data_IF_811474994841
#
_entry.id   IF_811474994841
#
_cell.length_a   1.000
_cell.length_b   1.000
_cell.length_c   1.000
_cell.angle_alpha   90.00
_cell.angle_beta   90.00
_cell.angle_gamma   90.00
#
_symmetry.space_group_name_H-M   'P 1'
#
loop_
_entity.id
_entity.type
_entity.pdbx_description
1 polymer ?
#
# COMPACT_ATOMS: atom_id res chain seq x y z
N UNK A 1 -39.46 28.48 -32.94
CA UNK A 1 -39.42 28.89 -31.34
C UNK A 1 -38.42 28.23 -30.58
N UNK A 2 -37.22 28.74 -30.44
CA UNK A 2 -36.19 27.95 -29.42
C UNK A 2 -36.49 26.78 -27.98
N UNK A 3 -35.97 25.79 -28.71
CA UNK A 3 -35.69 24.96 -27.53
C UNK A 3 -34.77 25.01 -26.38
N UNK A 4 -35.40 25.39 -25.13
CA UNK A 4 -34.73 26.01 -23.78
C UNK A 4 -33.68 24.65 -23.85
N UNK A 5 -32.54 24.46 -23.97
CA UNK A 5 -31.70 24.36 -23.10
C UNK A 5 -31.46 24.12 -21.75
N UNK A 6 -32.39 23.17 -20.43
CA UNK A 6 -32.68 23.46 -19.77
C UNK A 6 -31.45 23.13 -18.92
N UNK A 7 -30.90 23.21 -17.90
CA UNK A 7 -30.51 22.92 -16.77
C UNK A 7 -29.48 22.39 -16.68
N UNK A 8 -28.08 22.81 -16.07
CA UNK A 8 -27.26 21.36 -15.61
C UNK A 8 -27.31 20.77 -14.63
N UNK A 9 -27.90 19.55 -14.73
CA UNK A 9 -28.78 18.47 -13.74
C UNK A 9 -26.80 18.12 -13.03
N UNK A 10 -27.16 18.71 -11.23
CA UNK A 10 -25.46 17.68 -10.56
C UNK A 10 -25.36 16.29 -11.47
N UNK A 11 -24.44 16.02 -11.90
CA UNK A 11 -24.28 14.64 -12.30
C UNK A 11 -24.39 13.78 -10.51
N UNK A 12 -25.67 12.79 -10.30
CA UNK A 12 -26.14 12.68 -9.29
C UNK A 12 -25.06 11.58 -9.53
N UNK A 13 -24.85 10.66 -8.43
CA UNK A 13 -23.74 9.18 -8.63
C UNK A 13 -24.84 8.23 -8.43
N UNK A 14 -24.17 7.34 -9.59
CA UNK A 14 -25.10 6.44 -9.51
C UNK A 14 -25.13 5.16 -8.65
N UNK A 15 -26.23 4.72 -8.33
CA UNK A 15 -26.33 3.37 -7.28
C UNK A 15 -26.40 2.11 -7.64
N UNK A 16 -26.92 2.11 -9.07
CA UNK A 16 -26.62 0.48 -9.44
C UNK A 16 -26.36 0.86 -10.93
N UNK A 17 -26.22 -0.40 -11.78
CA UNK A 17 -25.49 -1.06 -13.01
C UNK A 17 -26.14 -2.04 -13.51
N UNK A 18 -26.48 -2.58 -14.55
CA UNK A 18 -26.64 -3.76 -15.33
C UNK A 18 -25.54 -4.08 -16.34
N UNK A 19 -25.51 -5.55 -16.14
CA UNK A 19 -24.71 -6.33 -16.99
C UNK A 19 -24.83 -7.25 -17.39
N UNK A 20 -24.40 -8.67 -18.44
CA UNK A 20 -24.74 -9.64 -18.71
C UNK A 20 -25.13 -10.66 -17.50
N UNK A 21 -23.88 -10.83 -16.72
CA UNK A 21 -24.11 -11.24 -15.58
C UNK A 21 -25.40 -11.00 -14.19
N UNK A 22 -25.78 -9.91 -14.77
CA UNK A 22 -27.18 -9.38 -13.48
C UNK A 22 -26.63 -7.72 -13.52
N UNK A 23 -27.40 -7.48 -12.82
CA UNK A 23 -27.21 -6.26 -11.68
C UNK A 23 -26.81 -5.94 -10.96
N UNK A 24 -25.58 -4.96 -10.37
CA UNK A 24 -24.77 -4.59 -9.31
C UNK A 24 -25.66 -3.59 -9.34
N UNK A 25 -25.22 -3.39 -7.66
CA UNK A 25 -26.01 -2.35 -6.85
C UNK A 25 -24.96 -2.03 -5.79
N UNK A 26 -24.92 -0.68 -5.43
CA UNK A 26 -24.31 -0.33 -3.98
C UNK A 26 -24.98 -0.61 -2.69
N UNK A 27 -24.34 -1.32 -1.97
CA UNK A 27 -25.04 -1.88 -0.61
C UNK A 27 -24.81 -0.84 0.59
N UNK A 28 -25.72 -0.53 1.82
CA UNK A 28 -25.01 0.50 2.69
C UNK A 28 -23.78 -0.35 3.31
N UNK A 29 -23.03 -1.10 3.27
CA UNK A 29 -22.13 -1.76 3.97
C UNK A 29 -20.83 -0.71 3.55
N UNK A 30 -20.64 0.23 3.50
CA UNK A 30 -19.78 1.64 3.73
C UNK A 30 -18.42 1.95 4.81
N UNK A 31 -17.72 1.24 4.35
CA UNK A 31 -16.56 1.81 5.24
C UNK A 31 -15.93 3.35 5.15
N UNK A 32 -15.85 4.27 6.23
CA UNK A 32 -15.37 5.70 6.28
C UNK A 32 -14.38 5.90 7.55
N UNK A 33 -13.92 6.84 7.23
CA UNK A 33 -13.56 7.54 9.23
C UNK A 33 -14.87 7.41 9.68
N UNK A 34 -14.98 7.57 10.92
CA UNK A 34 -15.98 7.26 11.91
C UNK A 34 -16.98 8.37 12.00
N UNK A 35 -16.12 9.79 11.84
CA UNK A 35 -17.24 10.91 12.05
C UNK A 35 -17.77 11.61 10.32
N UNK A 36 -17.26 10.47 9.68
CA UNK A 36 -18.31 10.56 7.60
C UNK A 36 -17.93 12.36 7.58
N UNK A 37 -16.82 12.54 7.50
CA UNK A 37 -16.70 14.02 7.07
C UNK A 37 -15.69 13.90 5.90
N UNK A 38 -16.47 14.40 4.76
CA UNK A 38 -15.46 13.71 3.32
C UNK A 38 -14.22 14.22 3.21
N UNK A 39 -13.23 13.80 2.39
CA UNK A 39 -12.08 14.14 2.45
C UNK A 39 -12.34 15.53 1.33
N UNK A 40 -11.55 16.76 2.26
CA UNK A 40 -11.29 18.12 1.57
C UNK A 40 -9.89 17.33 0.56
N UNK A 41 -9.68 17.36 -1.14
CA UNK A 41 -8.22 16.87 -1.37
C UNK A 41 -7.92 18.56 -1.19
N UNK A 42 -7.15 19.23 -0.76
CA UNK A 42 -5.71 20.01 -0.47
C UNK A 42 -4.79 19.65 -1.42
N UNK A 43 -4.69 20.55 -2.07
CA UNK A 43 -2.96 20.31 -2.22
C UNK A 43 -2.30 19.74 -1.55
N UNK A 44 -1.28 18.49 -1.57
CA UNK A 44 -0.49 17.82 -0.82
C UNK A 44 -1.19 16.44 -0.49
N UNK A 45 -2.54 16.29 -0.49
CA UNK A 45 -2.93 14.94 -0.24
C UNK A 45 -2.73 13.38 -1.00
N UNK A 46 -2.97 12.59 -0.04
CA UNK A 46 -2.24 11.25 -0.76
C UNK A 46 -3.57 10.65 -1.32
N UNK A 47 -3.77 9.66 -2.08
CA UNK A 47 -4.65 8.51 -2.87
C UNK A 47 -5.06 7.98 -1.59
N UNK A 48 -6.61 7.52 -1.22
CA UNK A 48 -7.26 6.85 -0.94
C UNK A 48 -6.37 5.69 -1.32
N UNK A 49 -5.95 4.40 -0.19
CA UNK A 49 -5.54 3.10 -1.01
C UNK A 49 -6.58 1.87 -0.16
N UNK A 50 -6.32 0.70 -0.44
CA UNK A 50 -7.79 -0.29 0.40
C UNK A 50 -6.90 -0.97 0.35
N UNK A 51 -6.84 -2.09 1.12
CA UNK A 51 -6.09 -3.79 0.89
C UNK A 51 -6.56 -4.77 1.95
N UNK A 52 -6.72 -6.10 1.16
CA UNK A 52 -7.87 -6.44 2.07
C UNK A 52 -7.01 -7.71 2.14
N UNK A 53 -7.03 -8.77 3.33
CA UNK A 53 -6.98 -10.02 3.67
C UNK A 53 -7.64 -10.84 3.90
N UNK A 54 -7.62 -12.32 4.24
CA UNK A 54 -8.06 -13.22 4.58
C UNK A 54 -7.74 -14.16 5.61
N UNK A 55 -7.95 -13.87 7.11
CA UNK A 55 -7.25 -14.41 8.01
C UNK A 55 -7.57 -15.96 8.03
N UNK A 56 -6.74 -17.42 8.01
CA UNK A 56 -7.61 -18.64 8.20
C UNK A 56 -7.95 -18.67 9.21
N UNK A 57 -9.42 -17.87 9.73
CA UNK A 57 -10.14 -18.05 10.93
C UNK A 57 -11.48 -18.72 10.44
N UNK A 58 -11.89 -20.01 11.44
CA UNK A 58 -12.46 -20.91 11.55
C UNK A 58 -14.26 -20.11 11.64
N UNK A 59 -14.22 -19.07 12.28
CA UNK A 59 -15.80 -18.55 12.91
C UNK A 59 -16.42 -17.60 11.76
N UNK A 60 -15.63 -17.70 10.05
CA UNK A 60 -16.06 -17.25 8.54
C UNK A 60 -15.97 -15.92 8.69
N UNK A 61 -15.43 -15.37 9.77
CA UNK A 61 -14.98 -13.72 10.28
C UNK A 61 -13.17 -13.49 10.05
N UNK A 62 -12.61 -13.93 9.02
CA UNK A 62 -11.37 -13.95 8.92
C UNK A 62 -11.10 -12.80 7.89
N UNK A 63 -11.91 -11.96 7.45
CA UNK A 63 -12.17 -10.66 6.07
C UNK A 63 -11.30 -9.57 7.60
N UNK A 64 -10.55 -9.05 6.70
CA UNK A 64 -9.75 -7.62 7.30
C UNK A 64 -9.95 -6.59 6.14
N UNK A 65 -10.11 -5.66 6.66
CA UNK A 65 -10.18 -4.24 5.40
C UNK A 65 -9.04 -3.04 5.74
N UNK A 66 -7.77 -2.80 5.24
CA UNK A 66 -7.58 -1.66 5.54
C UNK A 66 -7.37 -0.45 4.42
N UNK A 67 -7.26 -0.04 5.06
CA UNK A 67 -7.27 1.83 3.88
C UNK A 67 -7.18 3.08 4.79
N UNK A 68 -5.91 4.25 3.83
CA UNK A 68 -5.57 5.19 4.49
C UNK A 68 -6.91 6.41 4.23
N UNK A 69 -6.71 7.96 5.09
CA UNK A 69 -7.52 8.59 4.65
C UNK A 69 -6.86 10.02 5.18
N UNK A 70 -6.11 10.66 4.40
CA UNK A 70 -4.78 11.77 4.81
C UNK A 70 -4.05 11.34 5.65
N UNK A 71 -3.99 11.50 6.79
CA UNK A 71 -2.73 11.10 7.97
C UNK A 71 -3.45 10.06 8.76
N UNK A 72 -4.93 9.35 8.10
CA UNK A 72 -5.02 8.73 9.31
C UNK A 72 -4.90 6.92 8.73
N UNK A 73 -4.52 5.75 9.11
CA UNK A 73 -4.83 4.58 8.66
C UNK A 73 -5.56 3.94 9.58
N UNK A 74 -6.78 3.13 8.99
CA UNK A 74 -7.85 2.09 9.47
C UNK A 74 -7.95 0.46 9.05
N UNK A 75 -7.81 -0.45 10.06
CA UNK A 75 -7.76 -1.52 9.73
C UNK A 75 -9.41 -1.75 10.56
N UNK A 76 -9.79 -2.74 9.95
CA UNK A 76 -11.30 -3.31 10.39
C UNK A 76 -11.39 -4.97 9.70
N UNK A 77 -12.56 -5.61 10.85
CA UNK A 77 -13.16 -6.44 10.12
C UNK A 77 -13.72 -6.66 8.82
N UNK A 78 -13.96 -6.97 7.72
CA UNK A 78 -14.59 -6.42 6.83
C UNK A 78 -16.07 -7.87 6.52
N UNK A 79 -17.13 -7.14 6.25
CA UNK A 79 -18.10 -8.10 6.91
C UNK A 79 -18.96 -8.23 5.60
N UNK A 80 -18.39 -7.88 4.04
CA UNK A 80 -19.07 -8.12 2.78
C UNK A 80 -20.00 -7.15 2.77
N UNK A 81 -20.97 -7.88 2.16
CA UNK A 81 -22.33 -7.29 1.87
C UNK A 81 -23.49 -7.70 3.10
N UNK A 82 -22.47 -8.49 4.20
CA UNK A 82 -23.66 -9.46 4.99
C UNK A 82 -24.17 -8.11 6.11
N UNK A 83 -23.56 -7.46 6.49
CA UNK A 83 -23.73 -6.17 7.39
C UNK A 83 -23.64 -4.79 7.55
N UNK A 84 -24.15 -3.60 7.97
CA UNK A 84 -23.40 -2.14 8.06
C UNK A 84 -21.60 -2.41 8.99
N UNK A 85 -21.13 -1.64 8.56
CA UNK A 85 -19.89 -1.57 8.99
C UNK A 85 -20.04 -0.79 10.19
N UNK A 86 -19.56 -1.49 11.20
CA UNK A 86 -18.95 -0.53 12.56
C UNK A 86 -18.28 0.02 12.79
N UNK A 87 -18.43 1.02 12.02
CA UNK A 87 -17.02 2.34 11.55
C UNK A 87 -16.63 2.93 12.85
N UNK A 88 -17.63 2.43 14.11
CA UNK A 88 -16.92 3.48 15.34
C UNK A 88 -16.08 2.63 16.28
N UNK A 89 -15.78 1.01 15.33
CA UNK A 89 -14.73 0.46 16.56
C UNK A 89 -14.01 -0.22 15.33
N UNK A 90 -12.70 0.34 14.97
CA UNK A 90 -11.50 -0.52 14.42
C UNK A 90 -10.72 -0.92 15.21
N UNK A 91 -10.38 -2.26 14.33
CA UNK A 91 -9.25 -3.20 14.88
C UNK A 91 -8.13 -2.35 14.98
N UNK A 92 -7.25 -1.61 14.39
CA UNK A 92 -6.43 -0.28 14.41
C UNK A 92 -7.12 0.43 13.84
N UNK A 93 -6.45 1.62 14.37
CA UNK A 93 -7.12 3.68 14.28
C UNK A 93 -4.83 3.83 14.47
N UNK A 94 -3.92 4.37 13.27
CA UNK A 94 -2.87 4.78 13.38
C UNK A 94 -3.33 6.57 12.67
N UNK A 95 -2.73 7.12 14.01
CA UNK A 95 -2.43 9.04 13.49
C UNK A 95 -1.10 9.43 12.85
N UNK A 96 -0.86 9.45 11.56
CA UNK A 96 0.58 9.88 11.62
C UNK A 96 1.29 11.33 11.77
N UNK A 97 2.32 11.54 12.37
CA UNK A 97 2.52 13.33 12.09
C UNK A 97 3.90 13.47 11.22
N UNK A 98 3.29 14.05 10.65
CA UNK A 98 4.53 14.78 9.68
C UNK A 98 4.85 13.96 8.14
N UNK A 99 4.09 12.92 8.20
CA UNK A 99 3.77 11.93 6.43
C UNK A 99 2.47 11.54 6.31
N UNK A 100 2.07 10.95 5.33
CA UNK A 100 1.00 10.48 4.93
C UNK A 100 1.13 9.26 4.65
N UNK A 101 0.43 8.02 5.02
CA UNK A 101 0.40 7.01 4.11
C UNK A 101 0.37 7.34 2.61
N UNK A 102 0.74 6.34 1.74
CA UNK A 102 0.31 6.51 0.26
C UNK A 102 0.14 5.00 -0.55
N UNK A 103 0.56 3.54 0.54
CA UNK A 103 0.41 3.12 -0.08
C UNK A 103 0.49 1.74 1.23
N UNK A 104 -0.01 0.21 0.75
CA UNK A 104 0.34 -0.54 1.74
C UNK A 104 -0.29 -2.03 1.18
N UNK A 105 0.20 -3.10 2.08
CA UNK A 105 0.62 -4.04 1.64
C UNK A 105 0.37 -5.49 2.70
N UNK A 106 -0.69 -6.65 2.64
CA UNK A 106 -0.36 -7.26 3.70
C UNK A 106 -0.02 -8.32 3.31
N UNK A 107 1.10 -9.28 4.32
CA UNK A 107 1.81 -10.33 4.08
C UNK A 107 0.54 -11.50 4.26
N UNK A 108 -0.06 -12.00 3.08
CA UNK A 108 -0.66 -13.43 2.87
C UNK A 108 0.42 -14.58 3.24
N UNK A 109 1.34 -14.75 3.33
CA UNK A 109 2.49 -16.05 3.50
C UNK A 109 2.32 -16.34 4.99
N UNK A 110 2.64 -15.36 5.72
CA UNK A 110 2.75 -15.41 7.13
C UNK A 110 1.36 -15.33 8.41
N UNK A 111 0.19 -15.05 7.24
CA UNK A 111 -1.07 -14.81 8.44
C UNK A 111 -1.12 -16.07 8.97
N UNK A 112 -1.59 -15.61 10.58
CA UNK A 112 -2.46 -16.62 11.04
C UNK A 112 -3.86 -15.96 11.57
N UNK A 113 -4.50 -16.52 11.83
CA UNK A 113 -5.85 -16.27 12.86
C UNK A 113 -5.80 -15.33 13.09
N UNK A 114 -4.89 -14.80 14.52
CA UNK A 114 -4.57 -13.91 15.35
C UNK A 114 -3.42 -12.95 14.86
N UNK A 115 -2.83 -12.81 13.75
CA UNK A 115 -1.21 -12.23 13.40
C UNK A 115 -1.71 -12.06 12.28
N UNK A 116 -1.26 -10.67 11.51
CA UNK A 116 -0.82 -10.19 9.96
C UNK A 116 -0.10 -9.07 10.43
N UNK A 117 1.24 -9.49 9.44
CA UNK A 117 1.93 -8.24 8.76
C UNK A 117 1.37 -7.48 7.88
N UNK A 118 1.78 -5.99 7.90
CA UNK A 118 0.83 -4.52 6.97
C UNK A 118 1.99 -3.77 6.93
N UNK A 119 2.62 -3.84 5.80
CA UNK A 119 3.58 -2.92 5.35
C UNK A 119 3.22 -1.69 4.54
N UNK A 120 3.18 -0.54 5.23
CA UNK A 120 2.41 1.38 4.98
C UNK A 120 3.77 1.99 4.38
N UNK A 121 3.89 2.15 2.61
CA UNK A 121 4.41 3.14 2.37
C UNK A 121 4.09 4.97 2.64
N UNK A 122 5.34 5.62 2.63
CA UNK A 122 4.51 7.14 2.97
C UNK A 122 5.26 7.87 2.16
N UNK A 123 4.81 9.21 2.14
CA UNK A 123 4.93 10.63 1.32
C UNK A 123 6.66 11.02 1.21
N UNK A 124 7.13 10.76 2.53
CA UNK A 124 8.49 11.06 2.89
C UNK A 124 9.59 9.68 2.63
N UNK A 125 9.49 8.56 2.16
CA UNK A 125 10.54 8.10 1.67
C UNK A 125 10.57 6.37 2.96
N UNK A 126 9.79 6.84 3.63
CA UNK A 126 9.71 5.50 4.66
C UNK A 126 8.75 4.94 4.68
N UNK A 127 9.11 3.45 5.06
CA UNK A 127 8.04 2.46 5.09
C UNK A 127 8.21 2.17 6.49
N UNK A 128 7.21 1.22 7.09
CA UNK A 128 6.60 0.95 8.26
C UNK A 128 6.19 -0.55 8.23
N UNK A 129 6.27 -1.97 8.69
CA UNK A 129 5.71 -2.68 8.80
C UNK A 129 5.36 -2.89 10.35
N UNK A 130 4.00 -3.37 10.97
CA UNK A 130 3.62 -3.71 11.65
C UNK A 130 2.51 -5.11 11.73
N UNK A 131 2.14 -5.11 13.19
CA UNK A 131 0.94 -6.22 13.28
C UNK A 131 -0.25 -5.04 13.82
N UNK A 132 -1.92 -5.20 13.08
CA UNK A 132 -2.82 -4.40 13.08
C UNK A 132 -3.65 -5.44 14.55
N UNK A 133 -3.40 -6.85 14.30
CA UNK A 133 -4.22 -7.43 15.36
C UNK A 133 -3.59 -7.72 16.67
N UNK A 134 -2.12 -8.28 16.82
CA UNK A 134 -1.25 -8.38 17.78
C UNK A 134 -0.89 -7.19 18.73
N UNK A 135 -0.88 -5.97 17.77
CA UNK A 135 0.22 -4.56 18.22
C UNK A 135 1.52 -5.01 18.67
N UNK A 136 2.32 -6.06 18.63
CA UNK A 136 4.01 -6.65 19.15
C UNK A 136 4.96 -6.10 17.78
N UNK A 137 4.43 -5.97 16.55
CA UNK A 137 5.54 -5.71 15.66
C UNK A 137 5.31 -4.13 15.21
N UNK A 138 6.69 -3.88 15.38
CA UNK A 138 6.42 -2.15 14.67
C UNK A 138 7.72 -1.50 14.55
N UNK A 139 8.32 -2.15 12.79
CA UNK A 139 9.91 -1.96 12.57
C UNK A 139 9.60 -0.24 11.57
N UNK A 140 10.37 0.08 11.17
CA UNK A 140 10.47 1.46 10.33
C UNK A 140 11.98 1.64 9.27
N UNK A 141 11.66 1.08 8.04
CA UNK A 141 12.54 0.88 7.03
C UNK A 141 13.41 2.38 6.69
N UNK A 142 14.19 3.02 6.13
CA UNK A 142 14.85 4.15 5.79
C UNK A 142 14.21 5.69 6.39
N UNK A 143 14.05 5.16 7.69
CA UNK A 143 13.57 5.90 8.90
C UNK A 143 14.25 7.51 8.81
N UNK A 144 15.68 7.39 8.82
CA UNK A 144 16.14 8.46 8.28
C UNK A 144 16.31 9.02 7.04
N UNK A 145 15.88 8.39 5.87
CA UNK A 145 15.48 8.64 4.38
C UNK A 145 16.79 8.92 4.07
N UNK A 146 17.87 7.86 4.04
CA UNK A 146 19.29 7.97 3.27
C UNK A 146 18.94 6.98 2.65
N UNK A 147 17.70 6.17 1.79
CA UNK A 147 17.97 4.97 1.06
C UNK A 147 17.50 5.74 -0.21
N UNK A 148 16.30 6.73 -0.01
CA UNK A 148 15.39 7.42 -0.17
C UNK A 148 14.73 8.46 -0.31
N UNK A 149 14.87 9.93 -0.83
CA UNK A 149 13.69 10.71 0.27
C UNK A 149 12.23 11.17 -0.55
N UNK A 150 12.36 10.20 -1.60
CA UNK A 150 10.83 10.64 -2.24
C UNK A 150 9.79 10.10 -2.14
N UNK A 151 8.48 10.11 -2.11
CA UNK A 151 7.32 9.92 -2.07
C UNK A 151 7.79 7.94 -2.46
N UNK A 152 7.00 6.79 -1.56
CA UNK A 152 6.69 5.63 -1.85
C UNK A 152 5.65 5.69 -2.63
N UNK A 153 5.05 4.84 -4.01
CA UNK A 153 4.54 4.65 -4.77
C UNK A 153 3.57 3.60 -4.38
N UNK A 154 4.43 2.90 -4.49
CA UNK A 154 3.90 1.15 -4.21
C UNK A 154 4.96 0.23 -3.37
N UNK A 155 4.34 -0.35 -2.12
CA UNK A 155 5.09 -1.58 -1.70
C UNK A 155 4.27 -3.02 -1.88
N UNK A 156 4.73 -3.73 -2.07
CA UNK A 156 4.54 -5.29 -1.87
C UNK A 156 5.14 -6.19 -1.45
N UNK A 157 4.55 -7.48 -0.63
CA UNK A 157 5.21 -8.32 0.36
C UNK A 157 5.35 -9.17 -1.62
N UNK A 158 6.82 -10.01 -1.28
CA UNK A 158 6.95 -10.78 -3.29
C UNK A 158 6.63 -11.70 -2.11
N UNK A 159 5.50 -12.20 -3.46
CA UNK A 159 4.99 -13.41 -3.80
C UNK A 159 5.61 -15.19 -2.82
N UNK A 160 4.93 -15.92 -1.90
CA UNK A 160 5.33 -16.68 -1.44
C UNK A 160 6.78 -16.55 -0.39
N UNK A 161 7.13 -15.26 -0.33
CA UNK A 161 8.00 -14.67 1.15
C UNK A 161 7.42 -14.56 2.47
N UNK A 162 8.49 -14.81 3.04
CA UNK A 162 7.82 -14.49 4.97
C UNK A 162 8.62 -13.63 5.23
N UNK A 163 9.55 -12.30 4.51
CA UNK A 163 10.39 -11.34 5.09
C UNK A 163 10.97 -10.58 3.70
N UNK A 164 10.69 -10.84 2.29
CA UNK A 164 11.23 -9.81 1.20
C UNK A 164 9.72 -9.08 1.24
N UNK A 165 10.26 -8.24 0.93
CA UNK A 165 9.14 -6.69 0.06
C UNK A 165 10.03 -5.94 -0.94
N UNK A 166 8.76 -5.40 -1.70
CA UNK A 166 9.29 -4.67 -3.17
C UNK A 166 8.87 -3.34 -2.92
N UNK A 167 9.74 -2.27 -2.87
CA UNK A 167 8.88 -0.94 -2.50
C UNK A 167 9.96 0.14 -4.24
N UNK A 168 8.89 1.18 -4.65
CA UNK A 168 9.02 1.96 -5.82
C UNK A 168 8.42 3.15 -5.29
N UNK A 169 9.54 3.92 -5.97
CA UNK A 169 9.39 5.59 -5.15
C UNK A 169 9.30 6.25 -6.23
N UNK A 170 8.94 7.51 -5.95
CA UNK A 170 8.67 8.45 -6.95
C UNK A 170 10.61 9.35 -7.58
N UNK A 171 11.33 8.35 -7.36
CA UNK A 171 12.48 8.86 -8.03
C UNK A 171 12.33 7.88 -8.96
N UNK A 172 11.98 7.14 -9.35
CA UNK A 172 12.11 6.15 -10.46
C UNK A 172 12.87 4.55 -9.99
N UNK A 173 13.11 4.76 -8.93
CA UNK A 173 14.14 3.18 -8.50
C UNK A 173 12.86 2.59 -7.40
N UNK A 174 13.29 1.58 -6.98
CA UNK A 174 12.98 0.63 -6.63
C UNK A 174 13.79 -0.51 -5.50
N UNK A 175 13.39 -0.65 -4.40
CA UNK A 175 14.21 -0.78 -3.41
C UNK A 175 13.41 -2.65 -2.89
N UNK A 176 14.59 -3.81 -2.99
CA UNK A 176 14.64 -5.16 -2.32
C UNK A 176 14.65 -5.07 -1.04
N UNK A 177 13.91 -5.25 0.37
CA UNK A 177 14.24 -5.30 1.51
C UNK A 177 13.89 -6.66 1.74
N UNK A 178 14.54 -6.80 2.68
CA UNK A 178 14.29 -8.34 3.99
C UNK A 178 13.70 -7.65 5.35
N UNK A 179 12.74 -7.64 6.00
CA UNK A 179 12.36 -7.38 7.16
C UNK A 179 13.16 -7.61 8.48
N UNK A 180 13.72 -8.65 8.45
CA UNK A 180 14.75 -9.46 9.70
C UNK A 180 16.11 -8.73 9.24
N UNK A 181 16.17 -7.79 8.01
CA UNK A 181 17.68 -6.98 7.91
C UNK A 181 17.56 -5.37 8.49
N UNK A 182 18.61 -5.00 9.28
CA UNK A 182 18.06 -3.62 9.46
C UNK A 182 18.70 -2.48 8.42
N UNK A 183 18.02 -1.18 8.38
CA UNK A 183 19.00 -0.43 7.70
C UNK A 183 19.98 0.35 8.14
N UNK A 184 21.21 0.53 7.02
CA UNK A 184 21.85 1.43 7.54
C UNK A 184 22.06 2.65 7.78
N UNK A 185 23.36 3.28 8.72
CA UNK A 185 22.96 4.47 9.08
C UNK A 185 24.01 5.48 8.36
N UNK A 186 24.35 5.15 7.53
CA UNK A 186 24.92 5.90 6.13
C UNK A 186 24.29 6.22 4.80
N UNK A 187 24.33 6.99 4.28
CA UNK A 187 24.14 6.58 2.63
C UNK A 187 24.30 4.81 2.04
N UNK A 188 23.57 4.09 1.74
CA UNK A 188 24.09 2.96 1.09
C UNK A 188 25.19 2.98 -0.66
N UNK A 189 26.29 2.46 -0.46
CA UNK A 189 26.92 2.01 -1.60
C UNK A 189 26.40 1.00 -2.47
N UNK A 190 26.11 1.65 -3.68
CA UNK A 190 25.59 0.97 -4.96
C UNK A 190 26.28 0.28 -5.48
N UNK A 191 26.75 -1.06 -5.97
CA UNK A 191 27.42 -1.30 -7.65
C UNK A 191 26.71 -2.02 -8.04
N UNK A 192 27.23 -1.66 -9.49
CA UNK A 192 25.95 -2.74 -10.87
C UNK A 192 26.27 -4.26 -10.54
N UNK A 193 25.52 -4.53 -10.96
CA UNK A 193 25.53 -6.30 -10.55
C UNK A 193 24.82 -6.88 -12.28
N UNK A 194 23.53 -5.87 -13.07
CA UNK A 194 23.03 -6.25 -14.10
C UNK A 194 22.65 -5.03 -14.58
N UNK A 195 22.92 -5.17 -15.75
CA UNK A 195 22.09 -3.73 -16.79
C UNK A 195 21.56 -4.41 -17.90
N UNK A 196 20.42 -4.10 -18.25
CA UNK A 196 19.94 -4.39 -20.12
C UNK A 196 19.51 -3.20 -20.07
N UNK A 197 18.03 -2.90 -21.48
CA UNK A 197 17.57 -1.83 -22.14
C UNK A 197 16.63 -1.38 -20.68
N UNK A 198 16.77 -0.07 -20.99
CA UNK A 198 16.20 0.21 -19.80
C UNK A 198 15.74 0.57 -18.15
N UNK A 199 17.34 -0.55 -18.18
CA UNK A 199 17.16 -0.82 -16.25
C UNK A 199 18.78 -0.87 -16.04
N UNK A 200 18.73 -0.57 -14.99
CA UNK A 200 19.66 -1.30 -14.04
C UNK A 200 19.75 -2.13 -12.69
N UNK A 201 20.46 -2.89 -12.21
CA UNK A 201 20.26 -3.39 -11.27
C UNK A 201 21.60 -3.34 -10.37
N UNK A 202 21.48 -3.01 -8.68
CA UNK A 202 22.43 -2.68 -8.56
C UNK A 202 22.63 -3.34 -6.64
N UNK A 203 23.76 -4.13 -6.37
CA UNK A 203 23.74 -4.19 -4.97
C UNK A 203 24.03 -3.59 -4.40
N UNK A 204 23.53 -3.72 -2.77
CA UNK A 204 24.19 -2.67 -1.75
C UNK A 204 25.27 -3.37 -0.98
N UNK A 205 26.21 -3.14 -1.24
CA UNK A 205 27.54 -4.74 -0.18
C UNK A 205 28.09 -3.07 0.66
N UNK A 206 27.52 -3.50 2.09
CA UNK A 206 28.20 -2.73 3.66
C UNK A 206 29.20 -3.70 4.37
N UNK A 207 30.06 -3.17 4.59
CA UNK A 207 31.12 -3.79 5.40
C UNK A 207 30.38 -3.78 7.04
N UNK A 208 30.13 -4.83 7.48
CA UNK A 208 29.61 -5.08 8.71
C UNK A 208 28.31 -6.16 8.49
N UNK A 209 27.86 -6.12 7.79
CA UNK A 209 26.92 -7.43 7.13
C UNK A 209 25.89 -6.90 6.53
N UNK A 210 24.60 -7.81 5.99
CA UNK A 210 24.22 -7.46 5.78
C UNK A 210 22.83 -6.53 5.93
N UNK A 211 22.28 -5.32 5.12
CA UNK A 211 21.56 -4.59 5.49
C UNK A 211 20.79 -4.32 4.02
N UNK A 212 19.71 -3.62 5.02
CA UNK A 212 18.84 -2.89 3.72
C UNK A 212 19.51 -1.37 3.34
N UNK A 213 18.82 -1.41 1.70
CA UNK A 213 18.56 -1.79 0.68
C UNK A 213 19.05 -3.46 0.45
N UNK A 214 18.81 -4.34 0.24
CA UNK A 214 19.29 -5.34 -0.94
C UNK A 214 19.79 -5.17 -1.95
N UNK A 215 19.11 -4.61 -3.20
CA UNK A 215 18.93 -4.63 -4.17
C UNK A 215 18.11 -2.89 -4.46
N UNK A 216 18.90 -2.42 -5.41
CA UNK A 216 18.25 -0.77 -6.11
C UNK A 216 18.28 -1.43 -7.32
N UNK A 217 16.71 -0.99 -8.19
CA UNK A 217 16.48 -0.98 -9.42
C UNK A 217 15.97 0.30 -9.80
N UNK A 218 17.26 0.48 -10.33
CA UNK A 218 16.46 1.80 -11.83
C UNK A 218 16.19 1.05 -12.95
N UNK A 219 14.88 1.86 -13.06
CA UNK A 219 13.64 1.26 -14.36
C UNK A 219 13.23 2.53 -14.98
N UNK A 220 13.45 2.73 -16.29
CA UNK A 220 13.68 3.93 -17.02
C UNK A 220 13.71 5.03 -16.83
N UNK A 221 13.07 5.96 -17.39
CA UNK A 221 13.28 7.22 -16.98
C UNK A 221 12.16 7.97 -16.26
N UNK A 222 11.97 8.83 -15.37
CA UNK A 222 11.18 9.05 -14.52
C UNK A 222 10.45 8.52 -13.28
N UNK A 223 9.05 8.71 -13.32
CA UNK A 223 8.51 8.27 -11.90
C UNK A 223 8.28 6.65 -11.87
N UNK A 224 8.29 5.83 -10.65
CA UNK A 224 7.91 4.50 -11.13
C UNK A 224 6.18 4.60 -10.14
N UNK A 225 5.00 4.79 -11.25
CA UNK A 225 3.45 4.87 -10.85
C UNK A 225 3.19 3.80 -10.20
N UNK A 226 3.88 2.26 -10.30
CA UNK A 226 2.66 1.34 -9.33
C UNK A 226 3.84 -0.21 -10.50
N UNK A 227 4.02 -1.28 -9.76
CA UNK A 227 4.38 -2.25 -9.83
C UNK A 227 3.24 -3.64 -9.60
N UNK A 228 3.45 -4.85 -10.43
CA UNK A 228 2.63 -5.78 -9.91
C UNK A 228 3.28 -7.33 -10.22
N UNK A 229 3.57 -7.79 -9.17
CA UNK A 229 3.78 -9.50 -9.54
C UNK A 229 2.73 -10.26 -10.32
N UNK A 230 3.46 -11.22 -11.00
CA UNK A 230 2.61 -12.04 -11.89
C UNK A 230 1.96 -12.94 -10.86
N UNK A 231 0.67 -13.66 -11.46
CA UNK A 231 -0.79 -14.43 -10.46
C UNK A 231 0.69 -15.90 -10.38
N UNK A 232 1.66 -16.36 -10.99
CA UNK A 232 2.58 -17.42 -11.30
C UNK A 232 3.56 -17.08 -10.14
N UNK A 233 3.76 -15.54 -9.91
CA UNK A 233 5.31 -15.08 -9.44
C UNK A 233 6.42 -14.61 -10.26
N UNK A 234 6.78 -15.78 -11.33
CA UNK A 234 8.45 -15.15 -11.61
C UNK A 234 8.66 -14.24 -12.60
N UNK A 235 7.58 -13.64 -12.70
CA UNK A 235 7.30 -11.78 -13.25
C UNK A 235 7.03 -10.80 -12.83
N UNK A 236 7.51 -9.65 -13.06
CA UNK A 236 7.13 -8.01 -12.33
C UNK A 236 6.98 -7.26 -13.72
N UNK A 237 5.76 -7.01 -13.56
CA UNK A 237 5.22 -5.79 -14.62
C UNK A 237 5.52 -4.36 -13.71
N UNK A 238 5.84 -3.64 -14.36
CA UNK A 238 6.45 -1.45 -13.98
C UNK A 238 6.12 -0.95 -15.08
N UNK A 239 4.81 0.30 -14.27
CA UNK A 239 4.68 1.26 -14.95
C UNK A 239 4.93 2.84 -15.14
N UNK A 240 6.04 2.95 -15.14
CA UNK A 240 6.79 4.41 -15.26
C UNK A 240 6.56 5.60 -16.02
N UNK A 241 6.66 6.36 -16.43
CA UNK A 241 6.56 7.76 -16.98
C UNK A 241 7.16 8.17 -18.34
#
# INVERSE_FOLDING_TARGET
>A
MAVQVDGGGKDELKTQFMTREGTYRLTPSDYSRPNRVGYTNTQGSTSVRVSFVTLPDPGGNGDRICFNFGRELYVYVYKGVRKAAEIAKPLDKKVYKGTNPTCHDFNTTTMTADSVSLLVGFSTGQIQLFDPIKKELSKLFNEERLIDKTKVTCVRWVPGSPNLFLASHGSGQLYFYNDELPCGTAPPHYTPVKQGDGYTIYTCKTKGGARNPIFRWAVGEGRVNEFAFSPCSPHLAIASQ
#
